data_IF_494014776689
#
_entry.id   IF_494014776689
#
_cell.length_a   1.000
_cell.length_b   1.000
_cell.length_c   1.000
_cell.angle_alpha   90.00
_cell.angle_beta   90.00
_cell.angle_gamma   90.00
#
_symmetry.space_group_name_H-M   'P 1'
#
loop_
_entity.id
_entity.type
_entity.pdbx_description
1 polymer ?
#
# COMPACT_ATOMS: atom_id res chain seq x y z
N UNK A 1 2.95 22.29 0.48
CA UNK A 1 3.82 22.55 -1.06
C UNK A 1 5.00 22.97 -0.46
N UNK A 2 5.64 23.72 0.01
CA UNK A 2 6.82 23.76 0.54
C UNK A 2 7.61 22.96 1.04
N UNK A 3 7.28 22.14 1.91
CA UNK A 3 7.91 20.61 2.30
C UNK A 3 8.26 19.85 1.57
N UNK A 4 7.00 19.55 1.06
CA UNK A 4 7.26 18.23 -0.30
C UNK A 4 8.60 19.13 -1.14
N UNK A 5 8.28 20.25 -1.15
CA UNK A 5 9.31 20.01 -2.99
C UNK A 5 10.65 20.37 -1.85
N UNK A 6 10.73 20.80 -0.60
CA UNK A 6 12.30 20.93 -0.26
C UNK A 6 12.41 19.39 -0.28
N UNK A 7 11.39 18.22 0.19
CA UNK A 7 11.70 16.81 0.17
C UNK A 7 11.85 16.16 -1.04
N UNK A 8 11.56 16.32 -1.97
CA UNK A 8 11.36 15.92 -3.52
C UNK A 8 12.91 15.63 -4.02
N UNK A 9 13.81 16.26 -3.79
CA UNK A 9 15.11 15.59 -4.25
C UNK A 9 15.43 14.35 -3.45
N UNK A 10 15.23 14.20 -2.32
CA UNK A 10 15.24 13.02 -1.68
C UNK A 10 14.61 11.82 -2.25
N UNK A 11 13.36 12.22 -2.31
CA UNK A 11 12.00 10.75 -2.52
C UNK A 11 12.90 10.71 -4.25
N UNK A 12 13.34 11.46 -4.93
CA UNK A 12 13.70 11.29 -6.47
C UNK A 12 15.12 10.47 -5.79
N UNK A 13 15.29 10.39 -5.16
CA UNK A 13 16.88 8.84 -5.26
C UNK A 13 15.95 7.80 -4.61
N UNK A 14 15.28 8.02 -4.15
CA UNK A 14 14.67 6.52 -3.40
C UNK A 14 13.65 6.15 -4.00
N UNK A 15 12.89 6.37 -5.11
CA UNK A 15 11.89 5.84 -5.79
C UNK A 15 11.28 6.62 -7.07
N UNK A 16 10.72 6.01 -8.39
CA UNK A 16 10.48 6.39 -9.81
C UNK A 16 8.90 7.16 -9.26
N UNK A 17 7.97 6.83 -8.35
CA UNK A 17 6.88 7.14 -8.11
C UNK A 17 6.57 7.89 -6.77
N UNK A 18 6.43 9.48 -6.91
CA UNK A 18 6.19 10.19 -6.23
C UNK A 18 5.36 11.01 -6.31
N UNK A 19 4.33 11.02 -5.44
CA UNK A 19 2.46 11.42 -5.65
C UNK A 19 2.51 12.20 -4.04
N UNK A 20 2.37 13.40 -4.40
CA UNK A 20 1.63 14.66 -3.16
C UNK A 20 0.08 14.02 -3.00
N UNK A 21 -0.06 13.28 -2.01
CA UNK A 21 -1.67 12.49 -1.90
C UNK A 21 -2.13 13.70 -1.22
N UNK A 22 -2.47 14.41 -0.66
CA UNK A 22 -2.93 15.84 0.23
C UNK A 22 -2.22 16.21 1.42
N UNK A 23 -2.81 17.00 2.38
CA UNK A 23 -2.34 17.65 3.51
C UNK A 23 -2.22 16.30 4.48
N UNK A 24 -1.34 17.52 5.39
CA UNK A 24 -1.20 16.45 6.72
C UNK A 24 -2.00 15.17 7.21
N UNK A 25 -1.80 14.24 6.96
CA UNK A 25 -2.64 12.65 7.38
C UNK A 25 -2.96 12.09 6.07
N UNK A 26 -3.65 12.69 5.32
CA UNK A 26 -3.67 12.21 3.87
C UNK A 26 -3.13 10.94 3.24
N UNK A 27 -2.03 11.27 3.54
CA UNK A 27 -0.61 10.21 3.23
C UNK A 27 -0.66 8.96 4.32
N UNK A 28 -1.11 8.96 5.36
CA UNK A 28 -0.93 8.01 6.47
C UNK A 28 -2.37 7.00 6.05
N UNK A 29 -3.54 7.87 6.02
CA UNK A 29 -5.05 6.98 5.33
C UNK A 29 -5.08 6.64 4.12
N UNK A 30 -4.23 6.95 3.51
CA UNK A 30 -3.87 6.40 1.83
C UNK A 30 -3.11 5.06 2.01
N UNK A 31 -1.89 5.10 3.00
CA UNK A 31 -1.35 4.01 3.53
C UNK A 31 -2.37 2.77 4.45
N UNK A 32 -3.14 3.30 4.95
CA UNK A 32 -3.62 2.10 5.91
C UNK A 32 -4.83 1.39 4.23
N UNK A 33 -5.09 2.09 3.82
CA UNK A 33 -6.56 1.72 2.70
C UNK A 33 -5.93 0.64 2.22
N UNK A 34 -4.35 1.11 1.68
CA UNK A 34 -3.44 0.35 0.76
C UNK A 34 -3.08 -1.30 1.94
N UNK A 35 -3.06 -1.31 2.86
CA UNK A 35 -2.78 -1.86 3.46
C UNK A 35 -3.72 -2.85 3.94
N UNK A 36 -4.97 -2.53 4.32
CA UNK A 36 -6.38 -3.17 4.28
C UNK A 36 -6.43 -3.97 3.26
N UNK A 37 -6.60 -3.50 2.12
CA UNK A 37 -6.56 -4.38 0.67
C UNK A 37 -5.60 -5.46 0.59
N UNK A 38 -3.83 -5.06 1.07
CA UNK A 38 -3.08 -6.27 1.13
C UNK A 38 -3.63 -7.56 1.73
N UNK A 39 -3.95 -7.08 3.28
CA UNK A 39 -4.48 -8.10 4.54
C UNK A 39 -5.71 -8.87 3.90
N UNK A 40 -6.59 -8.26 3.30
CA UNK A 40 -7.88 -9.05 2.37
C UNK A 40 -7.55 -10.11 1.47
N UNK A 41 -6.44 -9.48 0.44
CA UNK A 41 -5.87 -9.97 -0.25
C UNK A 41 -5.41 -11.60 0.11
N UNK A 42 -4.58 -10.94 1.03
CA UNK A 42 -3.59 -12.54 1.74
C UNK A 42 -4.50 -13.53 1.79
N UNK A 43 -5.73 -13.04 2.72
CA UNK A 43 -6.72 -13.71 3.20
C UNK A 43 -7.46 -14.72 2.64
N UNK A 44 -8.17 -14.11 1.33
CA UNK A 44 -9.03 -14.65 0.86
C UNK A 44 -8.06 -15.56 -0.37
N UNK A 45 -6.81 -15.66 -0.53
CA UNK A 45 -5.96 -16.55 -1.38
C UNK A 45 -5.54 -17.37 -0.02
N UNK A 46 -5.36 -17.44 0.98
CA UNK A 46 -4.81 -18.44 1.97
C UNK A 46 -6.24 -19.07 2.48
N UNK A 47 -7.44 -18.62 2.50
CA UNK A 47 -8.47 -19.09 2.24
C UNK A 47 -8.96 -20.10 1.23
N UNK A 48 -8.71 -19.75 0.37
CA UNK A 48 -8.74 -20.54 -1.40
C UNK A 48 -8.10 -21.63 -1.17
N UNK A 49 -6.87 -21.36 -0.87
CA UNK A 49 -5.55 -22.80 -1.20
C UNK A 49 -5.58 -23.58 0.29
N UNK A 50 -6.08 -23.21 1.42
CA UNK A 50 -6.91 -24.07 2.17
C UNK A 50 -7.24 -24.81 1.83
N UNK A 51 -8.96 -24.63 1.54
CA UNK A 51 -9.97 -24.84 0.68
C UNK A 51 -9.72 -26.22 -0.09
N UNK A 52 -9.08 -25.54 -1.21
CA UNK A 52 -8.85 -26.10 -2.47
C UNK A 52 -7.90 -27.87 -1.77
N UNK A 53 -7.07 -27.24 -0.97
CA UNK A 53 -6.04 -28.76 0.32
C UNK A 53 -6.84 -29.77 0.52
N UNK A 54 -8.26 -29.34 1.22
CA UNK A 54 -9.45 -30.17 1.68
C UNK A 54 -9.85 -30.32 0.92
N UNK A 55 -10.23 -30.26 -0.02
CA UNK A 55 -11.15 -30.63 -1.50
C UNK A 55 -10.33 -31.69 -2.23
N UNK A 56 -8.68 -31.48 -2.22
CA UNK A 56 -8.32 -32.93 -2.93
C UNK A 56 -8.15 -32.16 -4.58
N UNK A 57 -7.63 -30.49 -4.21
CA UNK A 57 -6.88 -29.69 -5.52
C UNK A 57 -5.94 -29.17 -5.12
#
# INVERSE_FOLDING_TARGET
KKDFDRALPLFELMGKNITLVGGAGDGQTCKVANQIIVALNIEAVSEALLFASKAGA
#
